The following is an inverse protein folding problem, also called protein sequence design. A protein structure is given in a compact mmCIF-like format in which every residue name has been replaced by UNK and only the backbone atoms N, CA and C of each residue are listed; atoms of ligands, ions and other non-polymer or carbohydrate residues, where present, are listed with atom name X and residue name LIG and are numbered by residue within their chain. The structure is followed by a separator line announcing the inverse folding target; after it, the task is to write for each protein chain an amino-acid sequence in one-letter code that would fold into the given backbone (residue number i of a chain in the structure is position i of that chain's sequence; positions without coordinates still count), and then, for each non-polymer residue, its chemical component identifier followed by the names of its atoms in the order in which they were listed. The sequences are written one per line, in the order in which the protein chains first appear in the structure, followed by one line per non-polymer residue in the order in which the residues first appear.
data_IF_647312403729
#
_entry.id   IF_647312403729
#
_cell.length_a   1.000
_cell.length_b   1.000
_cell.length_c   1.000
_cell.angle_alpha   90.00
_cell.angle_beta   90.00
_cell.angle_gamma   90.00
#
_symmetry.space_group_name_H-M   'P 1'
#
loop_
_entity.id
_entity.type
_entity.pdbx_description
1 polymer ?
#
# COMPACT_ATOMS: atom_id res chain seq x y z
N UNK A 1 -9.85 33.33 -29.74
CA UNK A 1 -10.62 32.12 -30.07
C UNK A 1 -9.00 31.05 -30.57
N UNK A 2 -8.91 30.27 -29.66
CA UNK A 2 -7.93 29.17 -29.57
C UNK A 2 -8.68 27.61 -29.97
N UNK A 3 -8.45 27.01 -31.26
CA UNK A 3 -9.00 26.00 -31.51
C UNK A 3 -8.45 24.86 -31.22
N UNK A 4 -9.18 23.73 -30.23
CA UNK A 4 -8.34 22.67 -29.71
C UNK A 4 -8.41 21.65 -30.40
N UNK A 5 -7.22 20.90 -30.78
CA UNK A 5 -7.18 19.66 -32.08
C UNK A 5 -7.59 18.45 -30.94
N UNK A 6 -8.94 17.92 -31.66
CA UNK A 6 -9.16 16.77 -30.87
C UNK A 6 -8.72 15.74 -31.76
N UNK A 7 -7.37 15.27 -31.30
CA UNK A 7 -6.88 14.05 -31.81
C UNK A 7 -7.75 12.50 -31.40
N UNK A 8 -8.52 12.19 -32.23
CA UNK A 8 -9.06 10.93 -32.29
C UNK A 8 -8.24 9.55 -32.30
N UNK A 9 -8.11 8.95 -30.93
CA UNK A 9 -7.80 7.74 -30.63
C UNK A 9 -8.69 6.66 -31.10
N UNK A 10 -8.53 6.38 -32.76
CA UNK A 10 -8.97 5.04 -32.89
C UNK A 10 -7.84 3.87 -33.20
N UNK A 11 -8.20 2.64 -32.38
CA UNK A 11 -7.70 1.21 -32.96
C UNK A 11 -5.79 1.26 -31.84
N UNK A 12 -5.64 0.49 -31.17
CA UNK A 12 -5.37 0.13 -30.41
C UNK A 12 -5.70 -1.40 -29.41
N UNK A 13 -6.14 -2.67 -29.78
CA UNK A 13 -6.00 -3.63 -29.45
C UNK A 13 -4.86 -4.45 -29.05
N UNK A 14 -4.88 -4.41 -28.31
CA UNK A 14 -4.50 -5.90 -27.29
C UNK A 14 -2.74 -5.74 -27.05
N UNK A 15 -1.75 -4.97 -26.21
CA UNK A 15 -0.71 -5.68 -25.55
C UNK A 15 -1.13 -6.05 -24.40
N UNK A 16 -1.33 -7.53 -24.10
CA UNK A 16 -1.81 -8.03 -23.11
C UNK A 16 -0.42 -8.34 -21.70
N UNK A 17 -0.17 -7.97 -20.53
CA UNK A 17 0.60 -8.43 -19.53
C UNK A 17 1.96 -6.42 -19.52
N UNK A 18 1.94 -6.67 -18.24
CA UNK A 18 2.86 -5.59 -18.28
C UNK A 18 2.93 -4.36 -17.68
N UNK A 19 2.86 -3.93 -16.67
CA UNK A 19 2.67 -2.60 -15.48
C UNK A 19 2.54 -1.49 -15.87
N UNK A 20 1.14 -1.50 -15.73
CA UNK A 20 0.56 -0.28 -16.42
C UNK A 20 0.28 0.45 -14.70
N UNK A 21 1.00 0.57 -13.38
CA UNK A 21 0.90 0.95 -11.98
C UNK A 21 2.18 2.29 -12.05
N UNK A 22 2.91 2.80 -13.30
CA UNK A 22 3.57 4.33 -12.75
C UNK A 22 3.02 4.98 -13.49
N UNK A 23 1.73 5.04 -14.16
CA UNK A 23 1.26 6.47 -15.05
C UNK A 23 0.62 7.18 -14.22
N UNK A 24 -0.17 6.25 -13.52
CA UNK A 24 -1.25 7.12 -12.35
C UNK A 24 -0.76 8.25 -11.82
N UNK A 25 0.32 8.18 -11.39
CA UNK A 25 0.97 9.36 -10.78
C UNK A 25 1.61 10.18 -11.42
N UNK A 26 1.41 10.51 -12.76
CA UNK A 26 2.19 11.77 -13.36
C UNK A 26 0.88 12.32 -13.95
N UNK A 27 -0.11 11.91 -14.01
CA UNK A 27 -1.52 12.82 -14.83
C UNK A 27 -1.83 13.36 -14.23
N UNK A 28 -1.95 12.94 -12.35
CA UNK A 28 -2.07 14.08 -11.63
C UNK A 28 -1.83 15.42 -11.16
N UNK A 29 -0.55 15.55 -10.99
CA UNK A 29 0.73 16.21 -10.35
C UNK A 29 1.63 16.90 -11.33
N UNK A 30 2.16 16.35 -12.60
CA UNK A 30 2.95 17.12 -13.42
C UNK A 30 4.12 16.54 -13.17
N UNK A 31 5.53 16.80 -13.81
CA UNK A 31 6.63 16.13 -13.80
C UNK A 31 7.66 17.09 -12.65
N UNK A 32 7.41 18.37 -11.96
CA UNK A 32 7.80 18.70 -11.01
C UNK A 32 7.15 17.67 -9.89
N UNK A 33 6.26 17.15 -9.40
CA UNK A 33 5.57 16.46 -8.52
C UNK A 33 7.04 15.18 -8.27
N UNK A 34 7.10 14.60 -9.28
CA UNK A 34 7.98 13.72 -8.96
C UNK A 34 9.64 13.92 -8.20
N UNK A 35 10.30 15.17 -8.58
CA UNK A 35 11.28 15.72 -7.69
C UNK A 35 10.90 16.15 -6.10
N UNK A 36 9.68 16.18 -6.02
CA UNK A 36 9.11 16.77 -4.33
C UNK A 36 8.99 15.77 -4.20
N UNK A 37 8.57 14.41 -4.71
CA UNK A 37 8.12 13.15 -4.09
C UNK A 37 9.05 12.66 -3.53
N UNK A 38 10.38 12.76 -3.46
CA UNK A 38 11.87 12.68 -3.14
C UNK A 38 12.47 13.24 -1.55
N UNK A 39 11.17 14.11 -1.43
CA UNK A 39 11.61 14.70 0.39
C UNK A 39 10.92 13.97 1.31
N UNK A 40 11.04 14.04 2.64
CA UNK A 40 10.63 12.99 3.47
C UNK A 40 9.19 13.75 4.12
N UNK A 41 8.97 14.71 3.84
CA UNK A 41 7.67 15.18 3.85
C UNK A 41 6.43 14.99 3.23
N UNK A 42 6.87 15.05 1.71
CA UNK A 42 5.98 14.68 0.55
C UNK A 42 5.90 13.03 0.46
N UNK A 43 6.47 12.50 0.61
CA UNK A 43 6.60 10.79 1.30
C UNK A 43 5.37 10.44 2.24
N UNK A 44 5.63 10.76 3.41
CA UNK A 44 4.48 10.83 4.22
C UNK A 44 3.14 11.29 4.17
N UNK A 45 2.66 12.62 3.33
CA UNK A 45 1.83 12.98 2.62
C UNK A 45 1.27 12.02 1.56
N UNK A 46 2.09 11.81 0.81
CA UNK A 46 1.56 10.54 0.27
C UNK A 46 0.58 9.05 0.62
N UNK A 47 1.72 8.60 2.16
CA UNK A 47 1.40 7.49 2.86
C UNK A 47 0.22 8.16 3.30
N UNK A 48 -0.12 9.30 3.96
CA UNK A 48 -1.63 10.10 4.36
C UNK A 48 -2.91 9.67 3.64
N UNK A 49 -2.70 10.08 2.27
CA UNK A 49 -4.12 10.16 1.79
C UNK A 49 -3.79 8.21 0.86
N UNK A 50 -3.00 7.66 1.04
CA UNK A 50 -3.09 5.97 1.29
C UNK A 50 -3.80 5.47 2.15
N UNK A 51 -3.27 5.76 2.92
CA UNK A 51 -4.04 5.68 4.59
C UNK A 51 -5.39 5.86 4.46
N UNK A 52 -5.99 7.04 4.37
CA UNK A 52 -7.10 7.44 3.85
C UNK A 52 -8.13 6.95 3.32
N UNK A 53 -7.36 6.64 1.64
CA UNK A 53 -8.50 5.94 0.39
C UNK A 53 -8.15 4.01 1.28
N UNK A 54 -7.55 3.65 1.59
CA UNK A 54 -7.75 2.40 2.51
C UNK A 54 -7.96 2.00 3.28
N UNK A 55 -8.58 2.91 4.49
CA UNK A 55 -9.49 3.00 5.59
C UNK A 55 -10.67 3.36 5.59
N UNK A 56 -11.18 4.19 4.19
CA UNK A 56 -12.87 4.35 3.53
C UNK A 56 -12.94 3.36 2.80
N UNK A 57 -12.08 2.68 2.31
CA UNK A 57 -12.52 1.37 1.66
C UNK A 57 -12.73 0.31 2.68
N UNK A 58 -11.57 0.00 3.47
CA UNK A 58 -12.00 -0.66 4.52
C UNK A 58 -13.35 -0.75 5.60
N UNK A 59 -13.71 0.33 6.02
CA UNK A 59 -14.88 0.82 6.76
C UNK A 59 -16.10 0.74 5.98
N UNK A 60 -16.17 1.16 4.46
CA UNK A 60 -17.32 0.51 3.76
C UNK A 60 -17.41 -0.81 3.71
N UNK A 61 -16.58 -1.73 3.04
CA UNK A 61 -17.02 -2.64 2.94
C UNK A 61 -17.50 -3.39 4.54
N UNK A 62 -18.26 -3.96 4.46
CA UNK A 62 -19.38 -4.88 5.63
C UNK A 62 -18.46 -6.25 5.98
N UNK A 63 -17.46 -6.73 5.61
CA UNK A 63 -16.78 -7.69 5.62
C UNK A 63 -15.36 -7.39 6.42
N UNK A 64 -15.40 -6.13 6.52
CA UNK A 64 -14.23 -5.70 6.86
C UNK A 64 -13.90 -4.69 8.10
N UNK A 65 -15.17 -4.14 7.81
CA UNK A 65 -15.60 -3.03 8.31
C UNK A 65 -15.53 -3.22 10.38
N UNK A 66 -14.57 -2.36 10.88
CA UNK A 66 -13.70 -2.50 12.29
C UNK A 66 -12.92 -3.63 12.39
N UNK A 67 -12.18 -4.38 11.24
CA UNK A 67 -11.37 -5.31 12.02
C UNK A 67 -10.21 -5.05 11.25
N UNK A 68 -9.56 -4.54 10.36
CA UNK A 68 -8.58 -3.75 9.36
C UNK A 68 -8.49 -2.59 9.67
N UNK A 69 -7.46 -1.71 9.78
CA UNK A 69 -7.05 -0.77 9.74
C UNK A 69 -5.43 -0.32 8.68
N UNK A 70 -5.31 0.76 8.14
CA UNK A 70 -4.43 0.95 7.84
C UNK A 70 -3.64 2.05 8.88
N UNK A 71 -2.68 1.91 9.64
CA UNK A 71 -1.96 3.27 10.88
C UNK A 71 -1.74 4.25 10.24
N UNK A 72 -1.72 5.38 10.39
CA UNK A 72 -0.58 6.62 10.08
C UNK A 72 0.68 6.34 9.35
N UNK A 73 1.04 6.68 8.88
CA UNK A 73 2.61 6.40 8.35
C UNK A 73 3.66 6.91 9.64
N UNK A 74 3.56 7.66 10.82
CA UNK A 74 4.04 8.03 12.11
C UNK A 74 3.27 7.42 12.97
N UNK A 75 2.61 6.26 13.13
CA UNK A 75 2.24 5.92 13.95
C UNK A 75 3.23 5.18 14.87
N UNK A 76 2.55 5.00 16.44
CA UNK A 76 3.63 4.20 17.10
C UNK A 76 3.82 2.51 16.84
N UNK A 77 2.48 2.19 16.48
CA UNK A 77 2.50 0.88 15.86
C UNK A 77 3.57 -0.22 14.87
N UNK A 78 3.83 0.94 13.97
CA UNK A 78 5.03 1.10 13.09
C UNK A 78 6.26 -0.01 14.03
N UNK A 79 6.46 0.89 15.12
CA UNK A 79 7.77 0.40 15.38
C UNK A 79 7.81 -0.84 16.35
N UNK A 80 5.99 -1.61 17.19
CA UNK A 80 5.62 -2.69 17.84
C UNK A 80 5.71 -3.33 16.58
N UNK A 81 5.21 -3.51 15.29
CA UNK A 81 5.24 -4.14 13.85
C UNK A 81 6.59 -4.81 13.79
N UNK A 82 7.64 -3.99 13.88
CA UNK A 82 9.30 -4.14 13.30
C UNK A 82 9.86 -4.87 14.46
N UNK A 83 9.48 -4.39 15.73
CA UNK A 83 9.80 -5.23 16.91
C UNK A 83 9.45 -7.10 16.64
N UNK A 84 8.09 -7.13 16.36
CA UNK A 84 7.69 -8.35 16.47
C UNK A 84 8.11 -9.34 15.36
N UNK A 85 8.18 -8.44 13.86
CA UNK A 85 8.17 -9.37 12.74
C UNK A 85 10.44 -9.39 13.19
N UNK A 86 10.83 -8.27 13.12
CA UNK A 86 12.35 -8.58 13.42
C UNK A 86 13.07 -9.88 14.50
N UNK A 87 12.06 -10.02 15.30
CA UNK A 87 12.20 -11.52 15.86
C UNK A 87 11.97 -12.52 15.21
N UNK A 88 11.43 -12.86 14.19
CA UNK A 88 11.02 -14.04 13.37
C UNK A 88 11.14 -13.83 11.92
N UNK A 89 12.12 -13.19 11.63
CA UNK A 89 12.74 -12.98 10.16
C UNK A 89 13.20 -14.22 9.47
N UNK A 90 13.83 -15.15 10.30
CA UNK A 90 14.17 -16.35 9.92
C UNK A 90 13.38 -17.32 10.28
N UNK A 91 12.56 -17.32 10.81
CA UNK A 91 11.27 -18.06 11.53
C UNK A 91 11.07 -19.03 10.50
N UNK A 92 10.76 -20.42 10.82
CA UNK A 92 10.65 -21.40 9.77
C UNK A 92 9.07 -21.59 10.14
N UNK A 93 8.41 -20.81 10.76
CA UNK A 93 6.85 -21.14 11.50
C UNK A 93 6.43 -19.72 11.22
N UNK A 94 7.30 -18.93 10.39
CA UNK A 94 6.06 -17.61 9.89
C UNK A 94 6.57 -16.98 8.41
N UNK A 95 6.06 -16.38 7.74
CA UNK A 95 6.30 -16.29 6.51
C UNK A 95 6.46 -14.64 6.69
N UNK A 96 7.10 -14.01 7.28
CA UNK A 96 7.59 -12.61 7.32
C UNK A 96 8.78 -12.54 7.12
N UNK A 97 9.65 -13.25 6.92
CA UNK A 97 11.15 -13.09 5.99
C UNK A 97 10.68 -13.56 4.51
N UNK A 98 9.78 -14.38 4.18
CA UNK A 98 8.88 -14.44 2.79
C UNK A 98 8.80 -13.29 1.89
N UNK A 99 7.86 -12.43 2.44
CA UNK A 99 7.00 -11.06 2.12
C UNK A 99 7.87 -10.24 2.15
N UNK A 100 8.71 -10.22 3.41
CA UNK A 100 9.11 -8.61 3.37
C UNK A 100 10.63 -8.92 3.12
N UNK A 101 11.01 -8.02 1.47
CA UNK A 101 12.75 -8.69 1.06
C UNK A 101 13.30 -7.40 1.86
N UNK A 102 14.77 -7.87 2.21
CA UNK A 102 15.96 -7.90 2.66
C UNK A 102 16.14 -6.44 3.05
N UNK A 103 15.64 -5.62 2.10
CA UNK A 103 15.66 -3.85 2.06
C UNK A 103 14.49 -3.64 3.11
N UNK A 104 13.78 -4.31 3.62
CA UNK A 104 12.51 -3.85 4.20
C UNK A 104 12.56 -3.82 5.50
N UNK A 105 13.61 -5.24 5.83
CA UNK A 105 14.27 -5.90 6.97
C UNK A 105 15.02 -4.97 8.05
N UNK A 106 15.71 -3.92 7.44
CA UNK A 106 16.65 -3.06 7.49
C UNK A 106 16.26 -1.98 8.51
N UNK A 107 15.02 -1.45 8.97
CA UNK A 107 14.41 -1.03 9.75
C UNK A 107 13.00 -0.41 9.68
N UNK A 108 12.57 0.17 10.75
CA UNK A 108 11.15 0.17 10.79
C UNK A 108 10.62 1.45 9.88
N UNK A 109 11.04 2.43 9.44
CA UNK A 109 11.05 3.03 7.96
C UNK A 109 10.89 2.01 6.64
N UNK A 110 12.18 1.24 6.79
CA UNK A 110 11.90 0.52 5.22
C UNK A 110 10.68 -0.49 5.30
N UNK A 111 10.33 -1.08 6.49
CA UNK A 111 9.26 -1.98 6.75
C UNK A 111 7.80 -0.93 6.07
N UNK A 112 7.58 -0.47 6.93
CA UNK A 112 6.81 0.53 6.68
C UNK A 112 6.82 0.86 5.24
N UNK A 113 7.60 1.52 4.64
CA UNK A 113 7.55 2.15 3.18
C UNK A 113 7.65 1.12 2.35
N UNK A 114 8.20 -0.06 2.66
CA UNK A 114 7.61 -1.53 2.04
C UNK A 114 5.58 -1.39 1.73
N UNK A 115 5.27 -1.42 3.18
CA UNK A 115 4.00 -1.72 3.29
C UNK A 115 3.09 -0.73 2.18
N UNK A 116 3.16 0.66 2.84
CA UNK A 116 2.81 1.42 1.40
C UNK A 116 3.03 1.36 0.34
N UNK A 117 4.08 0.87 0.02
CA UNK A 117 4.34 1.04 -1.84
C UNK A 117 3.61 -0.47 -1.86
N UNK A 118 3.74 -1.18 -0.98
CA UNK A 118 2.80 -2.64 -1.73
C UNK A 118 1.42 -2.61 -1.92
N UNK A 119 0.74 -1.37 -0.89
CA UNK A 119 -0.86 -1.45 -1.01
C UNK A 119 -0.94 -0.15 -1.72
N UNK A 120 -0.40 0.81 -2.39
CA UNK A 120 -0.08 1.57 -3.66
C UNK A 120 -0.38 0.73 -4.85
N UNK A 121 0.60 -0.36 -4.78
CA UNK A 121 0.70 -0.91 -6.26
C UNK A 121 -0.48 -2.40 -6.47
N UNK A 122 -1.34 -2.20 -5.15
CA UNK A 122 -2.17 -2.98 -4.85
C UNK A 122 -3.90 -2.34 -5.11
N UNK A 123 -3.82 -1.25 -4.56
CA UNK A 123 -5.02 0.08 -4.57
C UNK A 123 -6.34 -0.54 -5.01
N UNK A 124 -6.42 -1.42 -5.97
CA UNK A 124 -7.09 -2.08 -7.05
C UNK A 124 -7.83 -3.03 -6.29
N UNK A 125 -7.46 -4.14 -5.55
CA UNK A 125 -7.59 -5.07 -4.70
C UNK A 125 -8.42 -4.57 -4.00
N UNK A 126 -8.87 -3.69 -3.21
CA UNK A 126 -9.91 -3.04 -2.69
C UNK A 126 -10.84 -1.82 -3.47
N UNK A 127 -11.45 -2.98 -4.70
CA UNK A 127 -12.67 -2.28 -5.60
C UNK A 127 -13.58 -3.51 -5.94
N UNK A 128 -12.63 -4.85 -5.48
CA UNK A 128 -13.70 -5.69 -6.64
C UNK A 128 -14.23 -6.36 -5.03
N UNK A 129 -15.59 -7.00 -5.01
CA UNK A 129 -15.69 -7.53 -3.71
C UNK A 129 -15.56 -8.88 -3.37
N UNK A 130 -15.22 -9.24 -4.87
CA UNK A 130 -14.92 -10.71 -4.98
C UNK A 130 -13.28 -11.24 -4.64
N UNK A 131 -12.72 -9.75 -4.37
CA UNK A 131 -11.27 -10.07 -4.41
C UNK A 131 -10.82 -10.05 -2.88
N UNK A 132 -11.20 -10.87 -1.97
CA UNK A 132 -11.09 -11.87 -0.92
C UNK A 132 -9.46 -12.26 -0.54
N UNK A 133 -8.82 -10.93 -0.01
CA UNK A 133 -7.18 -10.89 -0.11
C UNK A 133 -6.51 -10.62 1.06
N UNK A 134 -7.49 -9.90 2.35
CA UNK A 134 -6.67 -9.63 3.07
C UNK A 134 -6.10 -10.42 3.98
N UNK A 135 -6.91 -12.02 4.14
CA UNK A 135 -6.19 -12.93 5.11
C UNK A 135 -5.61 -14.05 4.62
N UNK A 136 -4.92 -13.78 3.27
CA UNK A 136 -3.95 -14.86 2.47
C UNK A 136 -2.62 -14.43 2.79
N UNK A 137 -2.03 -14.74 4.37
CA UNK A 137 -0.43 -14.82 4.49
C UNK A 137 0.31 -15.58 3.41
N UNK A 138 -0.77 -17.06 3.89
CA UNK A 138 0.29 -18.03 2.64
C UNK A 138 0.72 -17.52 0.89
N UNK A 139 0.33 -16.67 0.57
CA UNK A 139 0.37 -16.07 -1.12
C UNK A 139 1.00 -14.91 -1.10
N UNK A 140 2.69 -15.31 -1.34
CA UNK A 140 3.83 -14.14 -1.19
C UNK A 140 3.27 -13.03 -2.12
N UNK A 141 2.22 -12.97 -2.76
CA UNK A 141 1.88 -11.69 -3.94
C UNK A 141 0.91 -10.98 -2.93
N UNK A 142 0.04 -11.92 -2.01
CA UNK A 142 -1.05 -10.46 -1.30
C UNK A 142 -1.17 -11.06 0.47
N UNK A 143 -0.46 -11.80 0.59
CA UNK A 143 0.20 -11.45 2.22
C UNK A 143 0.77 -10.65 3.09
N UNK A 144 0.84 -9.48 1.99
CA UNK A 144 1.97 -8.30 2.82
C UNK A 144 0.02 -7.86 3.32
N UNK A 145 -1.02 -7.78 2.97
CA UNK A 145 -2.26 -6.97 3.32
C UNK A 145 -2.40 -7.13 4.96
N UNK A 146 -2.47 -8.61 4.89
CA UNK A 146 -2.64 -9.03 6.46
C UNK A 146 -1.34 -8.57 7.62
N UNK A 147 -0.10 -8.31 7.06
CA UNK A 147 1.02 -7.88 7.96
C UNK A 147 1.35 -6.19 7.51
N UNK A 148 0.69 -5.70 6.55
CA UNK A 148 0.57 -4.12 6.63
C UNK A 148 -0.42 -3.68 7.18
N UNK A 149 -1.56 -4.37 7.31
CA UNK A 149 -2.79 -4.01 8.24
C UNK A 149 -2.55 -4.06 9.67
N UNK A 150 -3.26 -3.62 10.67
CA UNK A 150 -4.16 -4.00 11.93
C UNK A 150 -5.21 -3.78 12.26
N UNK A 151 -5.59 -4.27 13.68
CA UNK A 151 -6.95 -4.14 14.18
C UNK A 151 -6.93 -2.57 14.63
N UNK A 152 -8.24 -1.85 14.66
CA UNK A 152 -8.48 -0.95 15.86
C UNK A 152 -8.18 -1.10 17.05
N UNK A 153 -8.23 -1.93 17.66
CA UNK A 153 -7.82 -1.94 18.75
C UNK A 153 -6.29 -2.36 19.42
N UNK A 154 -5.53 -2.61 18.17
CA UNK A 154 -4.12 -2.28 18.23
C UNK A 154 -3.43 -1.73 17.99
N UNK A 155 -3.85 -0.27 17.53
CA UNK A 155 -3.93 0.71 17.19
C UNK A 155 -4.33 1.65 18.55
N UNK A 156 -4.97 1.51 19.43
CA UNK A 156 -5.16 2.21 20.73
C UNK A 156 -4.75 1.37 22.16
N UNK A 157 -4.35 -0.02 21.59
CA UNK A 157 -3.60 -0.14 22.59
C UNK A 157 -1.81 0.26 22.36
N UNK A 158 -1.69 0.60 20.72
CA UNK A 158 -0.79 1.22 19.91
C UNK A 158 -0.65 2.77 20.94
N UNK A 159 -1.66 3.55 21.32
CA UNK A 159 -1.23 4.74 21.59
C UNK A 159 -0.89 5.21 23.05
#
# INVERSE_FOLDING_TARGET
MYRFLVVSVSNLKAISGVCAAAIGVAVIYGLDAWERLRSGEAKLLRFRQTTKKVNDYLSSNQRYSGWYVLADPEHKIWDKKFKLFSAHWNSPWENYGKIFPMEARKSKEAMRDFCFRKIEENADDTKDESNVYLDQVSDPKKGFWDLCLDSKNSLEEAA
#
